data_IF_072843677302
#
_entry.id   IF_072843677302
#
_cell.length_a   1.000
_cell.length_b   1.000
_cell.length_c   1.000
_cell.angle_alpha   90.00
_cell.angle_beta   90.00
_cell.angle_gamma   90.00
#
_symmetry.space_group_name_H-M   'P 1'
#
loop_
_entity.id
_entity.type
_entity.pdbx_description
1 polymer ?
#
# COMPACT_ATOMS: atom_id res chain seq x y z
N UNK A 1 -25.01 -4.90 -12.35
CA UNK A 1 -25.07 -3.34 -11.18
C UNK A 1 -24.56 -2.15 -11.53
N UNK A 2 -25.12 -0.85 -12.30
CA UNK A 2 -24.87 0.32 -12.77
C UNK A 2 -24.71 1.26 -10.88
N UNK A 3 -23.63 0.75 -10.74
CA UNK A 3 -23.07 1.77 -9.52
C UNK A 3 -22.89 2.91 -10.10
N UNK A 4 -24.19 4.05 -9.91
CA UNK A 4 -24.30 5.61 -10.19
C UNK A 4 -23.70 5.96 -9.41
N UNK A 5 -22.54 6.45 -9.59
CA UNK A 5 -21.83 7.38 -8.35
C UNK A 5 -22.57 8.56 -8.14
N UNK A 6 -22.82 9.14 -7.10
CA UNK A 6 -23.92 10.10 -6.43
C UNK A 6 -22.60 11.44 -6.32
N UNK A 7 -22.76 12.85 -6.81
CA UNK A 7 -22.18 14.13 -6.63
C UNK A 7 -21.38 13.94 -5.17
N UNK A 8 -21.74 13.40 -4.19
CA UNK A 8 -21.74 13.19 -2.70
C UNK A 8 -20.34 12.39 -2.76
N UNK A 9 -20.71 11.25 -3.68
CA UNK A 9 -19.76 10.02 -3.45
C UNK A 9 -18.66 10.63 -4.14
N UNK A 10 -18.43 11.41 -4.68
CA UNK A 10 -17.63 11.91 -5.73
C UNK A 10 -16.33 12.46 -5.29
N UNK A 11 -17.87 13.62 -4.29
CA UNK A 11 -16.88 15.04 -3.21
C UNK A 11 -16.28 14.51 -2.57
N UNK A 12 -16.45 12.70 -1.59
CA UNK A 12 -15.81 12.83 -0.44
C UNK A 12 -14.80 11.68 -1.00
N UNK A 13 -14.72 10.83 -1.82
CA UNK A 13 -13.63 10.28 -2.69
C UNK A 13 -12.45 11.31 -2.93
N UNK A 14 -12.67 12.42 -3.67
CA UNK A 14 -11.83 13.26 -3.68
C UNK A 14 -11.21 14.00 -2.18
N UNK A 15 -11.81 14.43 -1.60
CA UNK A 15 -11.06 14.41 -0.12
C UNK A 15 -10.69 13.61 0.56
N UNK A 16 -11.08 12.28 0.36
CA UNK A 16 -10.12 11.53 1.02
C UNK A 16 -9.02 10.92 0.58
N UNK A 17 -9.39 11.12 -0.25
CA UNK A 17 -7.76 10.76 -1.62
C UNK A 17 -7.26 12.12 -1.26
N UNK A 18 -7.06 13.44 -1.44
CA UNK A 18 -6.65 14.25 -0.88
C UNK A 18 -6.00 14.25 1.03
N UNK A 19 -6.47 13.73 1.48
CA UNK A 19 -6.41 13.28 2.86
C UNK A 19 -5.10 12.49 3.12
N UNK A 20 -5.66 11.32 2.63
CA UNK A 20 -4.38 10.10 2.28
C UNK A 20 -3.14 10.78 1.48
N UNK A 21 -3.22 11.05 0.79
CA UNK A 21 -1.98 12.41 0.30
C UNK A 21 -1.25 12.73 0.88
N UNK A 22 -1.76 13.92 1.11
CA UNK A 22 -1.06 14.52 2.98
C UNK A 22 -0.53 13.88 3.55
N UNK A 23 -1.15 13.07 3.97
CA UNK A 23 -0.81 11.82 4.87
C UNK A 23 1.01 10.59 4.37
N UNK A 24 0.59 10.54 3.34
CA UNK A 24 1.89 10.20 2.71
C UNK A 24 2.81 10.77 2.37
N UNK A 25 2.78 12.11 2.50
CA UNK A 25 4.15 12.77 2.34
C UNK A 25 4.19 13.07 4.44
N UNK A 26 3.66 12.94 4.67
CA UNK A 26 4.32 12.90 6.25
C UNK A 26 4.80 11.31 6.15
N UNK A 27 6.34 11.59 6.00
CA UNK A 27 7.47 9.95 6.48
C UNK A 27 7.55 10.23 7.61
N UNK A 28 7.39 9.55 8.19
CA UNK A 28 7.90 8.60 9.64
C UNK A 28 8.72 7.62 9.74
N UNK A 29 10.37 8.29 9.20
CA UNK A 29 11.41 7.07 9.35
C UNK A 29 11.37 6.11 11.24
N UNK A 30 11.11 5.22 10.94
CA UNK A 30 10.93 3.98 12.01
C UNK A 30 12.50 3.77 12.02
N UNK A 31 13.13 3.96 13.19
CA UNK A 31 14.78 3.84 13.43
C UNK A 31 15.19 2.04 13.42
N UNK A 32 13.99 1.14 13.08
CA UNK A 32 14.05 -0.59 13.18
C UNK A 32 14.18 -0.74 11.26
N UNK A 33 13.33 -0.04 10.31
CA UNK A 33 12.88 0.03 9.00
C UNK A 33 14.02 0.23 8.30
N UNK A 34 14.86 -0.53 7.15
CA UNK A 34 15.17 0.24 6.45
C UNK A 34 14.84 1.89 5.81
N UNK A 35 15.89 2.30 5.22
CA UNK A 35 15.20 4.26 4.65
C UNK A 35 14.33 3.66 3.60
N UNK A 36 14.12 2.90 3.07
CA UNK A 36 13.05 2.68 1.83
C UNK A 36 11.76 2.27 2.51
N UNK A 37 11.71 2.46 3.76
CA UNK A 37 10.58 1.88 4.39
C UNK A 37 9.47 2.90 4.93
N UNK A 38 8.84 3.42 4.47
CA UNK A 38 8.27 4.44 5.24
C UNK A 38 6.52 4.02 5.91
N UNK A 39 6.01 4.30 6.82
CA UNK A 39 4.89 4.00 7.57
C UNK A 39 3.96 4.80 6.56
N UNK A 40 2.98 3.56 5.73
CA UNK A 40 1.91 4.28 5.41
C UNK A 40 0.49 4.90 6.34
N UNK A 41 0.84 5.98 6.46
CA UNK A 41 -0.72 6.43 7.46
C UNK A 41 -1.78 6.98 6.92
N UNK A 42 -1.78 6.60 5.81
CA UNK A 42 -2.89 6.60 4.70
C UNK A 42 -4.02 5.90 4.29
N UNK A 43 -3.15 4.36 4.68
CA UNK A 43 -3.85 2.93 5.34
C UNK A 43 -4.82 3.10 6.17
N UNK A 44 -4.84 4.15 6.74
CA UNK A 44 -6.16 4.37 7.89
C UNK A 44 -7.46 4.66 7.28
N UNK A 45 -7.09 5.98 7.09
CA UNK A 45 -8.23 6.84 5.98
C UNK A 45 -8.98 6.14 5.12
N UNK A 46 -8.22 5.29 4.01
CA UNK A 46 -8.46 4.42 3.21
C UNK A 46 -9.45 3.09 3.63
N UNK A 47 -9.38 2.64 4.72
CA UNK A 47 -10.26 1.32 5.38
C UNK A 47 -11.42 2.36 6.03
N UNK A 48 -10.89 3.78 6.54
CA UNK A 48 -12.46 4.57 6.94
C UNK A 48 -13.60 4.70 6.04
N UNK A 49 -12.88 5.30 4.59
CA UNK A 49 -13.40 5.66 3.67
C UNK A 49 -14.07 4.24 3.12
N UNK A 50 -13.46 3.08 2.88
CA UNK A 50 -14.07 2.09 2.53
C UNK A 50 -15.34 1.47 3.62
N UNK A 51 -15.15 1.39 4.94
CA UNK A 51 -16.42 1.36 5.69
C UNK A 51 -17.29 1.91 5.63
N UNK A 52 -17.07 3.59 4.92
CA UNK A 52 -18.55 4.24 5.03
C UNK A 52 -19.03 4.44 3.99
N UNK A 53 -18.42 3.62 2.90
CA UNK A 53 -18.50 4.09 1.26
C UNK A 53 -19.00 3.13 0.74
N UNK A 54 -17.88 1.72 0.72
CA UNK A 54 -17.97 0.61 0.22
C UNK A 54 -16.60 0.30 -0.29
N UNK A 55 -16.37 -0.96 -1.06
CA UNK A 55 -15.25 -1.51 -1.75
C UNK A 55 -14.89 -0.67 -2.87
N UNK A 56 -15.49 -0.43 -4.01
CA UNK A 56 -15.84 0.34 -5.08
C UNK A 56 -15.14 1.89 -4.51
N UNK A 57 -15.77 2.58 -3.71
CA UNK A 57 -15.41 3.70 -3.07
C UNK A 57 -13.96 3.54 -2.66
N UNK A 58 -13.79 2.64 -1.90
CA UNK A 58 -12.02 2.67 -1.19
C UNK A 58 -11.20 2.16 -2.43
N UNK A 59 -11.87 1.38 -3.52
CA UNK A 59 -10.14 1.39 -4.52
C UNK A 59 -10.19 2.93 -5.32
N UNK A 60 -11.28 3.33 -5.79
CA UNK A 60 -11.27 5.16 -6.33
C UNK A 60 -10.79 6.02 -5.16
N UNK A 61 -10.47 5.56 -3.89
CA UNK A 61 -9.80 6.46 -3.06
C UNK A 61 -8.11 6.06 -2.95
N UNK A 62 -8.19 5.08 -3.26
CA UNK A 62 -6.58 4.51 -3.56
C UNK A 62 -6.24 5.21 -5.06
N UNK A 63 -6.97 4.86 -6.17
CA UNK A 63 -6.15 5.19 -7.01
C UNK A 63 -5.91 6.74 -6.90
N UNK A 64 -7.37 8.06 -6.46
CA UNK A 64 -6.82 9.02 -6.13
C UNK A 64 -5.82 9.57 -5.54
N UNK A 65 -5.37 9.04 -4.76
CA UNK A 65 -4.48 9.03 -3.44
C UNK A 65 -2.66 8.48 -4.39
N UNK A 66 -2.89 8.00 -5.30
CA UNK A 66 -1.57 7.62 -6.10
C UNK A 66 -1.26 8.85 -7.15
N UNK A 67 -2.62 9.14 -7.73
CA UNK A 67 -2.60 9.82 -8.96
C UNK A 67 -2.41 11.06 -8.10
N UNK A 68 -2.63 11.86 -6.97
CA UNK A 68 -2.21 13.29 -6.75
C UNK A 68 -0.54 13.16 -6.55
N UNK A 69 -0.22 11.57 -5.55
CA UNK A 69 1.19 11.68 -5.33
C UNK A 69 2.21 11.25 -6.38
N UNK A 70 1.90 10.77 -7.47
CA UNK A 70 2.21 10.74 -9.07
C UNK A 70 2.09 12.48 -9.68
N UNK A 71 1.35 13.49 -9.25
CA UNK A 71 1.29 14.37 -9.64
C UNK A 71 2.49 15.57 -9.21
N UNK A 72 2.57 15.29 -7.88
CA UNK A 72 2.80 16.21 -7.12
C UNK A 72 5.04 15.80 -6.79
N UNK A 73 4.80 14.69 -6.80
CA UNK A 73 6.58 14.08 -6.16
C UNK A 73 6.95 13.47 -8.28
N UNK A 74 5.94 13.42 -8.87
CA UNK A 74 6.55 12.37 -9.98
C UNK A 74 6.70 10.82 -9.78
N UNK A 75 7.32 9.92 -10.26
CA UNK A 75 7.97 8.72 -10.29
C UNK A 75 9.56 8.67 -9.92
N UNK A 76 10.00 7.66 -9.01
CA UNK A 76 11.43 7.71 -8.63
C UNK A 76 11.66 6.51 -9.11
N UNK A 77 10.32 5.89 -8.68
CA UNK A 77 10.87 4.19 -9.67
C UNK A 77 10.41 4.02 -10.46
N UNK A 78 10.01 4.41 -11.86
CA UNK A 78 9.39 4.24 -12.79
C UNK A 78 8.27 3.51 -13.05
N UNK A 79 7.16 4.14 -11.90
CA UNK A 79 6.06 3.89 -11.70
C UNK A 79 5.98 2.26 -10.84
N UNK A 80 7.39 1.57 -10.86
CA UNK A 80 6.78 0.12 -9.83
C UNK A 80 6.68 0.28 -8.28
N UNK A 81 6.80 1.63 -7.91
CA UNK A 81 6.85 1.68 -6.07
C UNK A 81 5.42 1.88 -6.05
N UNK A 82 4.64 2.86 -7.34
CA UNK A 82 3.29 3.33 -7.05
C UNK A 82 2.06 1.92 -7.60
N UNK A 83 2.84 1.40 -8.18
CA UNK A 83 1.89 -0.28 -8.87
C UNK A 83 2.14 -0.89 -7.64
N UNK A 84 3.36 -0.93 -6.85
CA UNK A 84 3.10 -1.87 -5.29
C UNK A 84 2.29 -1.21 -4.42
N UNK A 85 2.28 -0.07 -4.44
CA UNK A 85 1.63 0.90 -2.94
C UNK A 85 -0.11 0.80 -3.84
N UNK A 86 -0.17 0.56 -4.68
CA UNK A 86 -1.47 0.28 -5.38
C UNK A 86 -2.11 -0.75 -4.69
N UNK A 87 -1.00 -2.06 -5.16
CA UNK A 87 -1.88 -3.40 -4.75
C UNK A 87 -1.36 -4.25 -3.42
N UNK A 88 -0.60 -3.12 -2.70
CA UNK A 88 -0.62 -3.26 -0.91
C UNK A 88 -1.85 -2.93 -0.66
N UNK A 89 -1.93 -1.81 -0.85
CA UNK A 89 -3.74 -0.56 -0.51
C UNK A 89 -4.77 -1.63 -0.49
N UNK A 90 -4.93 -2.49 -2.17
CA UNK A 90 -6.34 -2.60 -1.89
C UNK A 90 -6.48 -4.17 -1.36
N UNK A 91 -4.89 -4.90 -0.88
CA UNK A 91 -4.74 -6.03 -0.11
C UNK A 91 -5.07 -5.73 0.99
N UNK A 92 -5.01 -4.61 1.50
CA UNK A 92 -5.08 -4.45 2.58
C UNK A 92 -6.45 -3.78 3.23
N UNK A 93 -7.25 -3.02 2.55
CA UNK A 93 -8.50 -2.34 2.40
C UNK A 93 -9.53 -3.37 2.10
N UNK A 94 -9.56 -3.92 1.02
CA UNK A 94 -10.50 -4.86 0.75
C UNK A 94 -11.15 -5.61 1.59
N UNK A 95 -10.18 -6.65 1.83
CA UNK A 95 -10.67 -7.87 2.57
C UNK A 95 -11.79 -7.31 3.98
N UNK A 96 -11.08 -6.34 4.82
CA UNK A 96 -12.09 -6.20 5.71
C UNK A 96 -13.18 -5.23 5.31
N UNK A 97 -12.71 -4.42 4.07
CA UNK A 97 -14.43 -3.75 3.72
C UNK A 97 -15.46 -4.47 3.38
N UNK A 98 -15.11 -5.78 2.31
CA UNK A 98 -15.85 -6.95 1.59
C UNK A 98 -16.75 -7.27 2.85
N UNK A 99 -15.81 -7.63 4.22
CA UNK A 99 -16.37 -8.51 5.26
C UNK A 99 -17.27 -7.33 5.93
N UNK A 100 -17.17 -6.28 6.17
CA UNK A 100 -18.17 -5.68 6.74
C UNK A 100 -19.20 -4.90 5.74
N UNK A 101 -19.25 -4.73 4.79
CA UNK A 101 -20.34 -4.74 3.92
C UNK A 101 -21.32 -5.79 3.95
N UNK A 102 -20.48 -6.74 3.91
CA UNK A 102 -21.60 -8.46 4.18
C UNK A 102 -22.48 -8.32 5.43
N UNK A 103 -21.57 -7.95 6.78
CA UNK A 103 -21.86 -7.97 8.27
C UNK A 103 -21.89 -7.24 8.88
N UNK A 104 -22.79 -5.77 9.06
CA UNK A 104 -21.90 -4.43 9.74
C UNK A 104 -22.02 -5.02 11.33
N UNK A 105 -20.80 -5.22 11.57
CA UNK A 105 -20.33 -5.87 13.26
C UNK A 105 -19.04 -5.12 13.81
N UNK A 106 -18.77 -4.55 14.64
CA UNK A 106 -17.60 -4.32 15.21
C UNK A 106 -16.44 -5.44 14.94
N UNK A 107 -16.89 -6.46 15.27
CA UNK A 107 -16.15 -7.67 15.04
C UNK A 107 -15.83 -8.15 14.16
N UNK A 108 -16.76 -7.82 12.90
CA UNK A 108 -16.71 -8.50 11.71
C UNK A 108 -14.71 -7.37 11.09
N UNK A 109 -15.08 -6.25 11.31
CA UNK A 109 -14.68 -5.04 11.24
C UNK A 109 -12.66 -5.59 11.84
N UNK A 110 -12.73 -6.19 12.88
CA UNK A 110 -11.47 -6.10 13.86
C UNK A 110 -10.63 -7.54 12.99
N UNK A 111 -11.83 -8.42 13.26
CA UNK A 111 -11.16 -9.91 12.16
C UNK A 111 -10.97 -9.66 10.78
N UNK A 112 -11.24 -8.66 10.34
CA UNK A 112 -11.43 -8.46 8.72
C UNK A 112 -9.72 -7.67 8.95
N UNK A 113 -9.62 -6.64 9.58
CA UNK A 113 -8.43 -5.95 9.43
C UNK A 113 -7.19 -7.07 9.74
N UNK A 114 -7.27 -7.94 10.73
CA UNK A 114 -6.55 -8.67 11.18
C UNK A 114 -6.22 -9.87 10.22
N UNK A 115 -7.06 -10.45 8.87
CA UNK A 115 -7.15 -11.13 8.40
C UNK A 115 -6.11 -10.62 7.17
N UNK A 116 -6.81 -9.13 7.04
CA UNK A 116 -5.91 -7.99 6.01
C UNK A 116 -4.65 -7.97 6.11
N UNK A 117 -4.51 -7.70 7.04
CA UNK A 117 -2.90 -7.82 7.77
C UNK A 117 -1.71 -9.15 6.83
N UNK A 118 -2.37 -10.11 7.87
CA UNK A 118 -1.43 -11.19 7.40
C UNK A 118 -1.45 -11.28 5.68
N UNK A 119 -2.66 -11.03 5.08
CA UNK A 119 -2.93 -11.41 3.74
C UNK A 119 -1.83 -10.25 2.78
N UNK A 120 -1.88 -9.36 3.43
CA UNK A 120 -1.16 -7.62 2.81
C UNK A 120 0.61 -8.37 3.22
N UNK A 121 0.94 -8.56 4.54
CA UNK A 121 2.39 -9.28 4.18
C UNK A 121 2.28 -10.65 3.49
N UNK A 122 1.76 -11.41 2.98
CA UNK A 122 2.28 -12.26 1.71
C UNK A 122 2.11 -11.92 0.70
N UNK A 123 1.05 -10.78 0.24
CA UNK A 123 1.34 -9.92 -1.00
C UNK A 123 2.49 -9.33 -1.02
N UNK A 124 2.74 -8.57 0.34
CA UNK A 124 4.21 -8.06 -0.21
C UNK A 124 5.19 -8.94 -0.16
N UNK A 125 5.74 -9.64 -0.30
CA UNK A 125 6.52 -10.72 -0.08
C UNK A 125 6.43 -11.40 -1.68
N UNK A 126 5.59 -11.55 -1.90
CA UNK A 126 5.31 -12.60 -3.53
C UNK A 126 5.94 -10.97 -4.49
N UNK A 127 4.58 -9.52 -4.15
CA UNK A 127 5.55 -8.65 -5.16
C UNK A 127 6.68 -7.85 -4.80
N UNK A 128 7.38 -7.78 -3.91
CA UNK A 128 9.04 -7.82 -3.62
C UNK A 128 9.78 -8.80 -4.42
N UNK A 129 9.28 -10.30 -4.26
CA UNK A 129 10.10 -11.15 -4.84
C UNK A 129 10.20 -11.52 -6.45
N UNK A 130 8.70 -10.74 -6.67
CA UNK A 130 8.71 -11.15 -8.68
C UNK A 130 8.70 -9.84 -9.18
N UNK A 131 8.24 -9.00 -8.50
CA UNK A 131 8.00 -7.52 -9.56
C UNK A 131 8.84 -6.28 -9.05
N UNK A 132 9.13 -6.16 -7.71
CA UNK A 132 10.25 -4.85 -7.24
C UNK A 132 11.42 -5.53 -7.85
N UNK A 133 12.14 -6.30 -7.15
CA UNK A 133 13.62 -7.11 -7.07
C UNK A 133 14.08 -7.24 -8.52
N UNK A 134 13.11 -7.79 -9.00
CA UNK A 134 13.88 -8.45 -10.75
C UNK A 134 13.48 -6.72 -11.55
N UNK A 135 12.87 -5.96 -11.36
CA UNK A 135 12.64 -4.85 -11.42
C UNK A 135 13.49 -3.73 -11.09
N UNK A 136 14.17 -3.93 -10.27
CA UNK A 136 15.21 -2.52 -10.05
C UNK A 136 16.64 -2.94 -10.13
N UNK A 137 16.95 -4.76 -10.18
CA UNK A 137 17.75 -5.26 -10.86
C UNK A 137 17.88 -4.62 -12.48
N UNK A 138 16.54 -4.97 -13.03
CA UNK A 138 16.68 -4.40 -14.26
C UNK A 138 17.17 -2.97 -14.81
N UNK A 139 16.75 -2.46 -13.90
CA UNK A 139 16.90 -1.03 -14.08
C UNK A 139 18.18 -0.49 -13.60
N UNK A 140 18.69 -0.61 -12.32
CA UNK A 140 19.94 -0.23 -12.21
C UNK A 140 21.63 -1.27 -12.59
N UNK A 141 21.24 -2.52 -13.43
CA UNK A 141 22.02 -3.41 -14.33
C UNK A 141 22.87 -3.90 -13.06
N UNK A 142 22.40 -4.21 -11.77
CA UNK A 142 23.09 -4.16 -10.61
C UNK A 142 22.94 -5.81 -10.07
N UNK A 143 23.53 -6.55 -10.11
CA UNK A 143 23.16 -8.44 -9.54
C UNK A 143 22.19 -8.11 -7.90
N UNK A 144 22.01 -9.04 -8.13
CA UNK A 144 21.10 -9.48 -6.42
C UNK A 144 22.21 -9.16 -5.51
N UNK A 145 23.24 -9.40 -5.16
CA UNK A 145 24.65 -9.68 -4.26
C UNK A 145 24.69 -8.22 -3.53
N UNK A 146 24.69 -7.35 -4.65
CA UNK A 146 25.02 -5.83 -4.37
C UNK A 146 23.51 -5.69 -3.58
N UNK A 147 21.74 -5.97 -3.72
CA UNK A 147 20.56 -4.84 -3.13
C UNK A 147 21.15 -5.99 -1.55
N UNK A 148 20.96 -7.21 -1.55
CA UNK A 148 21.82 -7.73 -0.35
C UNK A 148 22.97 -7.12 0.78
N UNK A 149 23.71 -7.19 -0.23
CA UNK A 149 25.03 -6.40 0.13
C UNK A 149 24.59 -4.93 1.48
N UNK A 150 24.15 -4.31 0.39
CA UNK A 150 23.47 -2.69 0.63
C UNK A 150 22.40 -2.88 2.02
N UNK A 151 21.26 -3.83 1.94
CA UNK A 151 21.19 -4.13 3.19
C UNK A 151 21.14 -4.85 4.01
N UNK A 152 22.20 -5.55 4.39
CA UNK A 152 22.66 -6.26 5.03
C UNK A 152 23.86 -4.88 6.07
N UNK A 153 24.08 -3.89 5.72
CA UNK A 153 25.35 -2.80 6.28
C UNK A 153 23.74 -2.34 7.18
N UNK A 154 22.94 -2.23 6.13
CA UNK A 154 21.63 -1.69 7.47
C UNK A 154 21.10 -2.60 8.28
N UNK A 155 21.25 -3.78 8.26
CA UNK A 155 20.27 -4.54 9.19
C UNK A 155 21.11 -6.02 9.38
N UNK A 156 21.76 -6.54 10.02
CA UNK A 156 23.04 -7.83 9.70
C UNK A 156 21.62 -9.09 9.91
N UNK A 157 20.74 -8.81 10.18
CA UNK A 157 19.65 -9.96 9.97
C UNK A 157 19.38 -10.54 8.45
N UNK A 158 19.41 -9.67 7.76
CA UNK A 158 19.28 -9.84 5.75
C UNK A 158 20.19 -10.34 5.54
N UNK A 159 20.35 -11.59 5.50
CA UNK A 159 21.44 -12.31 4.74
C UNK A 159 21.11 -12.90 3.60
N UNK A 160 20.24 -13.08 3.23
CA UNK A 160 19.50 -14.11 1.83
C UNK A 160 18.56 -13.08 1.33
N UNK A 161 18.55 -13.34 -0.43
CA UNK A 161 17.36 -12.99 -0.87
C UNK A 161 15.77 -12.75 -0.19
N UNK A 162 15.44 -14.05 0.49
CA UNK A 162 14.37 -14.26 0.97
C UNK A 162 14.12 -13.28 2.19
N UNK A 163 15.07 -13.27 2.71
CA UNK A 163 15.22 -11.99 4.10
C UNK A 163 15.04 -10.66 3.29
N UNK A 164 15.34 -10.18 2.64
CA UNK A 164 15.12 -9.08 1.93
C UNK A 164 13.53 -9.01 1.83
N UNK A 165 13.14 -9.81 1.31
CA UNK A 165 11.86 -9.82 0.76
C UNK A 165 10.59 -9.67 1.97
N UNK A 166 11.03 -10.15 3.18
CA UNK A 166 9.95 -10.20 4.39
C UNK A 166 10.16 -9.15 5.38
#
# INVERSE_FOLDING_TARGET
>A
MKTKFKTRDLTMIAMMGAICCILLHIDFPLPFLPPFMNFDLAGLVEIIGGFAMGPLQAVCIILVKILLKLATEGTSSAFTGELQNFLLSCAYVLPPVIMYHQKKSKRTAIVGMAISSVFTGIVAIFTNLYIIIPFYMALMGQDMSYFVAMCTEVNPLISNVFTLAI
#
